data_IF_432117989353
#
_entry.id   IF_432117989353
#
_cell.length_a   1.000
_cell.length_b   1.000
_cell.length_c   1.000
_cell.angle_alpha   90.00
_cell.angle_beta   90.00
_cell.angle_gamma   90.00
#
_symmetry.space_group_name_H-M   'P 1'
#
loop_
_entity.id
_entity.type
_entity.pdbx_description
1 polymer ?
#
# COMPACT_ATOMS: atom_id res chain seq x y z
N UNK A 1 2.37 -6.18 -48.83
CA UNK A 1 2.28 -6.85 -47.63
C UNK A 1 1.80 -6.13 -46.60
N UNK A 2 1.35 -7.51 -45.97
CA UNK A 2 0.44 -7.62 -44.72
C UNK A 2 1.34 -6.70 -43.43
N UNK A 3 1.11 -5.82 -42.89
CA UNK A 3 1.81 -5.25 -41.67
C UNK A 3 1.46 -6.30 -40.61
N UNK A 4 2.16 -7.70 -40.34
CA UNK A 4 1.65 -8.16 -39.34
C UNK A 4 1.59 -7.43 -37.82
N UNK A 5 -0.11 -7.19 -37.34
CA UNK A 5 0.09 -6.45 -36.17
C UNK A 5 0.80 -7.10 -34.90
N UNK A 6 1.40 -5.86 -34.69
CA UNK A 6 2.38 -6.35 -33.30
C UNK A 6 1.40 -6.74 -31.99
N UNK A 7 1.07 -7.79 -32.11
CA UNK A 7 0.16 -8.38 -30.49
C UNK A 7 1.03 -8.05 -28.96
N UNK A 8 0.37 -7.05 -28.82
CA UNK A 8 0.23 -6.40 -27.29
C UNK A 8 0.25 -7.88 -26.67
N UNK A 9 1.03 -7.73 -25.66
CA UNK A 9 1.50 -8.77 -24.57
C UNK A 9 0.52 -7.95 -23.74
N UNK A 10 -1.23 -9.10 -22.98
CA UNK A 10 -2.15 -8.30 -22.19
C UNK A 10 -1.71 -9.08 -21.13
N UNK A 11 -1.46 -8.69 -19.97
CA UNK A 11 -2.32 -9.72 -18.69
C UNK A 11 -1.97 -9.05 -17.69
N UNK A 12 -3.65 -9.27 -16.56
CA UNK A 12 -3.47 -8.40 -15.17
C UNK A 12 -2.07 -8.34 -14.40
N UNK A 13 -1.23 -9.09 -14.33
CA UNK A 13 -0.15 -9.37 -13.43
C UNK A 13 0.58 -7.59 -14.10
N UNK A 14 0.94 -7.38 -15.55
CA UNK A 14 1.32 -6.27 -15.93
C UNK A 14 0.74 -4.62 -15.54
N UNK A 15 -0.29 -4.91 -14.94
CA UNK A 15 -1.37 -4.00 -14.80
C UNK A 15 -1.14 -3.75 -13.27
N UNK A 16 -0.05 -4.84 -12.43
CA UNK A 16 -0.15 -4.56 -10.73
C UNK A 16 0.83 -3.23 -10.27
N UNK A 17 1.88 -3.19 -11.75
CA UNK A 17 2.70 -1.84 -11.35
C UNK A 17 2.08 -0.82 -10.92
N UNK A 18 0.73 -0.20 -11.78
CA UNK A 18 0.19 0.63 -12.45
C UNK A 18 -0.63 0.90 -10.91
N UNK A 19 -1.33 -0.16 -10.85
CA UNK A 19 -2.92 -0.31 -10.42
C UNK A 19 -1.72 -0.03 -8.12
N UNK A 20 -0.78 -0.45 -8.58
CA UNK A 20 0.29 0.03 -7.16
C UNK A 20 0.47 1.17 -7.24
N UNK A 21 1.01 1.98 -7.94
CA UNK A 21 1.28 3.35 -7.75
C UNK A 21 -0.16 4.10 -7.70
N UNK A 22 -1.44 3.29 -8.27
CA UNK A 22 -2.89 4.35 -8.05
C UNK A 22 -2.66 4.38 -7.15
N UNK A 23 -2.70 3.19 -6.21
CA UNK A 23 -3.54 2.87 -4.74
C UNK A 23 -2.29 4.04 -3.66
N UNK A 24 -1.05 3.82 -3.96
CA UNK A 24 0.06 4.71 -3.38
C UNK A 24 -0.13 5.99 -3.52
N UNK A 25 -0.43 6.39 -4.60
CA UNK A 25 -0.64 8.16 -4.89
C UNK A 25 -2.48 8.11 -4.14
N UNK A 26 -3.58 7.51 -3.75
CA UNK A 26 -4.23 7.40 -3.40
C UNK A 26 -4.04 7.76 -1.97
N UNK A 27 -3.33 6.67 -1.16
CA UNK A 27 -2.98 7.27 -0.25
C UNK A 27 -2.19 8.15 0.67
N UNK A 28 -1.51 8.72 -0.28
CA UNK A 28 0.18 9.67 -0.04
C UNK A 28 -0.02 10.84 -0.21
N UNK A 29 -0.63 11.14 -1.37
CA UNK A 29 -0.66 12.27 -2.30
C UNK A 29 -2.02 13.52 -2.41
N UNK A 30 -3.59 12.43 -2.29
CA UNK A 30 -4.67 12.65 -3.26
C UNK A 30 -5.72 12.95 -1.88
N UNK A 31 -5.79 12.65 -0.56
CA UNK A 31 -6.00 12.49 -0.05
C UNK A 31 -5.73 12.89 1.38
N UNK A 32 -5.48 14.52 1.29
CA UNK A 32 -4.85 15.35 2.25
C UNK A 32 -5.79 16.31 3.04
N UNK A 33 -5.80 16.33 4.08
CA UNK A 33 -4.66 15.81 5.24
C UNK A 33 -4.72 14.31 5.46
N UNK A 34 -5.18 13.44 5.30
CA UNK A 34 -5.46 12.19 5.60
C UNK A 34 -3.89 11.65 5.34
N UNK A 35 -3.29 11.97 4.03
CA UNK A 35 -1.89 11.31 3.77
C UNK A 35 -1.14 12.27 4.18
N UNK A 36 -1.27 13.39 4.97
CA UNK A 36 0.00 13.86 6.01
C UNK A 36 -0.24 13.18 7.21
N UNK A 37 -1.15 12.71 7.94
CA UNK A 37 -1.52 11.94 9.26
C UNK A 37 -1.13 10.47 9.04
N UNK A 38 -1.14 10.39 7.83
CA UNK A 38 -0.40 8.40 7.60
C UNK A 38 0.91 8.82 7.46
N UNK A 39 1.49 9.53 6.79
CA UNK A 39 2.89 9.54 6.67
C UNK A 39 3.48 9.87 8.20
N UNK A 40 2.62 10.69 8.56
CA UNK A 40 3.30 11.54 10.44
C UNK A 40 3.62 9.78 10.91
N UNK A 41 2.53 8.93 10.97
CA UNK A 41 2.33 7.73 12.02
C UNK A 41 3.32 6.50 11.59
N UNK A 42 3.71 6.97 10.25
CA UNK A 42 4.67 5.59 9.73
C UNK A 42 6.12 6.44 10.03
N UNK A 43 6.58 7.81 9.64
CA UNK A 43 8.03 7.87 10.07
C UNK A 43 8.66 8.96 11.53
N UNK A 44 7.40 9.15 12.11
CA UNK A 44 7.69 9.69 13.30
C UNK A 44 7.49 8.92 14.40
N UNK A 45 8.49 7.86 14.86
CA UNK A 45 8.35 7.57 16.19
C UNK A 45 8.30 7.97 17.29
N UNK A 46 7.51 8.57 17.73
CA UNK A 46 7.28 9.11 18.80
C UNK A 46 5.72 9.01 19.40
N UNK A 47 5.46 9.23 20.81
CA UNK A 47 4.27 9.23 21.06
C UNK A 47 3.08 10.70 20.50
N UNK A 48 3.74 11.58 20.49
CA UNK A 48 3.11 12.73 19.95
C UNK A 48 2.79 12.88 18.55
N UNK A 49 3.28 11.53 17.89
CA UNK A 49 3.41 11.77 16.40
C UNK A 49 2.42 12.19 15.69
N UNK A 50 1.31 12.93 16.06
CA UNK A 50 0.05 13.48 15.51
C UNK A 50 0.03 15.13 16.40
N UNK A 51 0.58 15.70 16.87
CA UNK A 51 0.99 16.97 17.18
C UNK A 51 1.05 17.60 16.48
N UNK A 52 0.09 18.42 16.35
CA UNK A 52 -0.47 19.06 14.82
C UNK A 52 0.40 20.95 15.42
N UNK A 53 0.88 21.25 16.72
CA UNK A 53 1.58 22.21 17.00
C UNK A 53 3.43 22.18 16.74
N UNK A 54 4.16 20.92 16.42
CA UNK A 54 5.26 20.41 15.92
C UNK A 54 5.18 21.13 14.47
N UNK A 55 6.29 22.15 14.07
CA UNK A 55 6.63 22.53 12.75
C UNK A 55 7.54 21.58 12.64
N UNK A 56 8.60 21.35 13.57
CA UNK A 56 9.25 20.34 12.56
C UNK A 56 9.12 18.34 11.83
N UNK A 57 7.68 18.45 12.65
CA UNK A 57 7.24 17.31 12.09
C UNK A 57 6.31 17.35 10.76
N UNK A 58 5.66 18.56 10.52
CA UNK A 58 5.26 19.41 9.53
C UNK A 58 5.95 19.27 8.03
N UNK A 59 7.42 20.00 8.50
CA UNK A 59 8.53 20.15 7.59
C UNK A 59 9.25 18.97 7.54
N UNK A 60 8.83 17.42 7.93
CA UNK A 60 9.57 16.46 7.92
C UNK A 60 8.88 15.87 6.81
N UNK A 61 7.30 16.01 7.17
CA UNK A 61 6.75 15.29 6.22
C UNK A 61 6.31 15.68 4.76
N UNK A 62 6.35 17.45 4.94
CA UNK A 62 5.73 18.45 3.56
C UNK A 62 7.10 17.93 2.68
N UNK A 63 8.45 17.18 2.56
CA UNK A 63 8.98 17.18 2.14
C UNK A 63 9.67 15.72 1.77
N UNK A 64 8.38 14.75 2.15
CA UNK A 64 8.40 13.20 2.17
C UNK A 64 7.78 12.61 0.78
N UNK A 65 7.62 12.46 -0.53
CA UNK A 65 7.28 11.94 -1.42
C UNK A 65 7.14 10.43 -1.03
N UNK A 66 6.72 9.87 -2.21
CA UNK A 66 6.27 7.97 -2.18
C UNK A 66 7.84 7.30 -1.93
N UNK A 67 8.46 8.14 -3.23
CA UNK A 67 9.68 7.75 -3.31
C UNK A 67 10.59 7.53 -1.73
N UNK A 68 11.08 8.35 -1.90
CA UNK A 68 11.07 8.56 -0.19
C UNK A 68 11.12 7.64 0.87
N UNK A 69 9.63 7.39 0.79
CA UNK A 69 9.20 6.39 1.84
C UNK A 69 9.77 5.19 1.46
N UNK A 70 9.67 4.96 0.67
CA UNK A 70 10.09 3.53 -0.05
C UNK A 70 12.17 3.35 -0.15
N UNK A 71 12.31 4.44 -0.55
CA UNK A 71 14.22 4.24 -0.31
C UNK A 71 13.93 3.99 1.46
N UNK A 72 13.40 4.91 2.06
CA UNK A 72 13.52 4.41 3.38
C UNK A 72 12.70 3.38 4.11
N UNK A 73 12.50 2.51 3.24
CA UNK A 73 11.49 1.13 3.58
C UNK A 73 10.63 1.22 4.30
N UNK A 74 10.17 2.56 4.50
CA UNK A 74 8.49 2.63 5.45
C UNK A 74 7.28 2.35 4.68
N UNK A 75 7.77 1.81 2.95
CA UNK A 75 6.67 1.08 2.26
C UNK A 75 7.30 -0.01 1.62
N UNK A 76 6.83 -0.79 1.73
CA UNK A 76 7.03 -2.14 1.11
C UNK A 76 6.44 -3.17 0.21
N UNK A 77 7.29 -2.90 -1.13
CA UNK A 77 5.96 -4.17 -2.45
C UNK A 77 6.57 -5.71 -2.03
N UNK A 78 7.59 -6.16 -1.11
CA UNK A 78 8.13 -7.39 -0.86
C UNK A 78 7.51 -8.08 0.25
N UNK A 79 6.79 -9.51 -0.43
CA UNK A 79 6.15 -10.23 0.48
C UNK A 79 6.55 -11.27 1.41
N UNK A 80 8.32 -9.97 2.04
CA UNK A 80 9.13 -10.47 2.97
C UNK A 80 9.88 -9.73 3.47
N UNK A 81 9.71 -9.43 4.56
CA UNK A 81 10.53 -8.73 5.24
C UNK A 81 11.83 -9.41 6.34
N UNK A 82 13.17 -8.90 5.44
CA UNK A 82 14.11 -9.72 6.13
C UNK A 82 14.16 -8.65 7.67
N UNK A 83 13.97 -8.99 8.81
CA UNK A 83 14.29 -8.81 9.92
C UNK A 83 15.63 -9.08 10.12
N UNK A 84 16.82 -8.11 10.42
CA UNK A 84 18.27 -8.04 10.71
C UNK A 84 18.39 -8.07 12.18
N UNK A 85 19.45 -8.73 12.96
CA UNK A 85 20.14 -8.44 14.39
C UNK A 85 19.79 -7.25 14.72
N UNK A 86 19.39 -5.65 14.07
CA UNK A 86 19.32 -5.18 14.73
C UNK A 86 18.32 -3.96 13.76
N UNK A 87 17.09 -4.11 14.08
CA UNK A 87 15.79 -3.66 13.41
C UNK A 87 15.56 -2.14 13.72
N UNK A 88 15.68 -1.39 13.01
CA UNK A 88 15.15 -0.21 13.39
C UNK A 88 14.30 0.03 13.61
N UNK A 89 13.61 1.04 14.77
CA UNK A 89 12.71 0.93 15.31
C UNK A 89 11.45 1.63 14.60
N UNK A 90 10.75 0.66 13.62
CA UNK A 90 9.81 1.81 12.46
C UNK A 90 8.85 1.00 12.60
N UNK A 91 8.00 1.59 11.55
CA UNK A 91 6.31 1.43 11.13
C UNK A 91 6.47 1.08 9.24
N UNK A 92 5.74 0.45 9.29
CA UNK A 92 6.03 -0.27 7.83
C UNK A 92 4.59 -0.59 7.40
N UNK A 93 4.27 -0.45 6.03
CA UNK A 93 3.46 -0.89 5.70
C UNK A 93 3.60 -1.66 4.12
N UNK A 94 3.25 -2.65 4.20
CA UNK A 94 3.97 -3.78 3.15
C UNK A 94 2.68 -3.86 2.03
N UNK A 95 2.64 -3.97 0.88
CA UNK A 95 1.29 -4.13 -0.23
C UNK A 95 2.06 -5.01 -1.01
N UNK A 96 0.86 -6.76 -0.91
CA UNK A 96 0.94 -7.19 -2.14
C UNK A 96 -0.53 -7.91 -2.43
N UNK A 97 -0.19 -8.40 -3.50
CA UNK A 97 -1.15 -9.22 -3.90
C UNK A 97 -1.45 -10.45 -4.05
N UNK A 98 -2.68 -11.00 -4.23
CA UNK A 98 -3.01 -12.44 -3.72
C UNK A 98 -4.42 -13.18 -4.40
N UNK A 99 -4.64 -14.21 -4.87
CA UNK A 99 -5.50 -14.92 -5.20
C UNK A 99 -5.89 -14.17 -6.38
N UNK A 100 -5.31 -14.24 -7.60
CA UNK A 100 -6.06 -13.62 -8.90
C UNK A 100 -6.87 -14.59 -9.47
N UNK A 101 -8.56 -14.25 -9.66
CA UNK A 101 -8.77 -15.95 -10.10
C UNK A 101 -9.62 -14.76 -11.85
N UNK A 102 -10.53 -15.27 -12.01
CA UNK A 102 -11.06 -14.97 -13.40
C UNK A 102 -12.20 -14.41 -12.65
N UNK A 103 -12.74 -13.40 -13.13
CA UNK A 103 -13.63 -12.67 -12.69
C UNK A 103 -14.99 -13.31 -13.56
N UNK A 104 -15.98 -14.01 -13.03
CA UNK A 104 -16.96 -14.34 -13.07
C UNK A 104 -18.50 -13.92 -14.49
N UNK A 105 -18.10 -12.78 -14.44
CA UNK A 105 -18.87 -12.14 -15.47
C UNK A 105 -18.30 -11.42 -16.72
N UNK A 106 -17.16 -11.64 -16.08
CA UNK A 106 -16.53 -10.99 -17.46
C UNK A 106 -14.93 -11.48 -17.66
N UNK A 107 -14.37 -12.62 -18.16
CA UNK A 107 -13.18 -13.16 -17.97
C UNK A 107 -11.75 -12.06 -18.45
N UNK A 108 -12.39 -10.86 -19.27
CA UNK A 108 -10.72 -9.96 -19.02
C UNK A 108 -10.65 -9.44 -18.16
N UNK A 109 -11.61 -9.70 -16.81
CA UNK A 109 -11.04 -8.46 -15.94
C UNK A 109 -10.79 -9.84 -14.67
N UNK A 110 -9.62 -9.36 -13.75
CA UNK A 110 -9.44 -10.16 -12.67
C UNK A 110 -9.67 -10.08 -11.47
N UNK A 111 -10.63 -10.81 -10.49
CA UNK A 111 -10.43 -10.83 -8.78
C UNK A 111 -9.48 -11.11 -8.28
N UNK A 112 -9.14 -10.34 -7.53
CA UNK A 112 -8.22 -10.43 -6.39
C UNK A 112 -7.82 -9.59 -5.03
N UNK A 113 -7.27 -10.44 -4.03
CA UNK A 113 -7.34 -9.65 -2.72
C UNK A 113 -5.56 -8.64 -3.01
N UNK A 114 -6.13 -7.18 -2.41
CA UNK A 114 -4.57 -6.36 -2.14
C UNK A 114 -4.70 -6.37 -0.40
N UNK A 115 -3.50 -6.60 0.12
CA UNK A 115 -3.25 -6.95 1.40
C UNK A 115 -2.39 -5.95 1.66
N UNK A 116 -2.67 -5.48 2.89
CA UNK A 116 -1.79 -4.09 3.86
C UNK A 116 -1.40 -4.95 4.91
N UNK A 117 -0.04 -5.36 4.86
CA UNK A 117 0.20 -5.72 6.26
C UNK A 117 0.80 -4.31 7.07
N UNK A 118 0.23 -3.59 8.45
CA UNK A 118 0.74 -3.05 8.80
C UNK A 118 1.93 -3.21 10.21
N UNK A 119 3.08 -2.81 10.04
CA UNK A 119 3.90 -3.15 11.07
C UNK A 119 4.58 -2.61 12.06
N UNK A 120 4.49 -2.48 12.85
CA UNK A 120 4.72 -1.32 14.18
C UNK A 120 5.32 -1.87 15.01
N UNK A 121 7.01 -1.55 15.26
CA UNK A 121 7.54 -1.82 16.87
C UNK A 121 6.54 -1.41 17.79
N UNK A 122 6.63 -2.54 18.91
CA UNK A 122 5.75 -2.32 19.97
C UNK A 122 5.83 -1.69 21.22
N UNK A 123 7.11 -0.98 21.19
CA UNK A 123 7.14 0.43 22.06
C UNK A 123 6.83 1.73 21.64
N UNK A 124 6.26 1.89 20.18
CA UNK A 124 5.41 2.99 19.68
C UNK A 124 4.01 2.82 19.34
N UNK A 125 3.88 1.62 19.47
CA UNK A 125 2.43 0.94 19.43
C UNK A 125 1.18 1.93 20.31
N UNK A 126 1.24 2.58 21.55
CA UNK A 126 0.86 3.87 22.16
C UNK A 126 1.18 5.02 21.40
N UNK A 127 0.28 5.38 21.21
CA UNK A 127 0.43 7.18 21.07
C UNK A 127 -0.45 8.23 22.16
N UNK A 128 -0.63 7.65 22.75
CA UNK A 128 -1.71 8.15 24.07
C UNK A 128 -2.70 8.67 23.91
N UNK A 129 -3.75 9.09 24.81
CA UNK A 129 -4.84 9.08 24.81
C UNK A 129 -5.80 7.85 24.42
N UNK A 130 -5.69 6.66 24.91
CA UNK A 130 -5.75 5.29 24.23
C UNK A 130 -5.53 5.53 22.79
N UNK A 131 -4.77 5.84 22.10
CA UNK A 131 -5.03 5.60 20.62
C UNK A 131 -4.10 4.56 20.17
N UNK A 132 -3.72 3.45 19.47
CA UNK A 132 -3.08 2.28 19.06
C UNK A 132 -2.30 2.83 17.23
N UNK A 133 -1.21 3.24 17.63
CA UNK A 133 -0.49 3.42 16.05
C UNK A 133 -1.01 2.30 14.72
N UNK A 134 -1.34 0.67 15.34
CA UNK A 134 -1.67 0.44 13.91
C UNK A 134 -2.96 0.41 13.46
N UNK A 135 -3.79 0.79 14.55
CA UNK A 135 -5.67 1.05 14.55
C UNK A 135 -5.32 2.16 13.26
N UNK A 136 -4.85 3.20 14.13
CA UNK A 136 -4.78 4.59 13.72
C UNK A 136 -4.76 4.22 11.72
N UNK A 137 -3.30 3.59 11.56
CA UNK A 137 -2.70 3.77 10.65
C UNK A 137 -4.32 2.61 9.14
N UNK A 138 -4.38 1.60 9.96
CA UNK A 138 -5.44 0.70 9.15
C UNK A 138 -6.61 1.35 9.21
N UNK A 139 -6.99 2.53 10.19
CA UNK A 139 -8.13 3.22 10.01
C UNK A 139 -8.30 4.15 8.66
N UNK A 140 -7.05 4.90 8.81
CA UNK A 140 -6.36 6.00 7.71
C UNK A 140 -6.87 4.81 6.22
N UNK A 141 -6.21 3.82 6.23
CA UNK A 141 -6.01 3.17 4.69
C UNK A 141 -7.80 2.66 4.31
N UNK A 142 -8.36 2.00 5.60
CA UNK A 142 -9.54 1.93 5.41
C UNK A 142 -10.87 3.06 5.00
N UNK A 143 -10.70 4.08 5.73
CA UNK A 143 -11.04 5.28 5.35
C UNK A 143 -11.22 5.95 4.11
N UNK A 144 -9.80 5.53 3.48
CA UNK A 144 -9.19 6.21 1.89
C UNK A 144 -10.11 4.99 1.15
N UNK A 145 -9.53 4.24 1.25
CA UNK A 145 -9.55 2.46 0.16
C UNK A 145 -11.08 2.27 0.33
N UNK A 146 -11.80 2.09 1.10
CA UNK A 146 -13.01 0.89 1.37
C UNK A 146 -14.57 1.69 0.73
N UNK A 147 -14.58 1.26 -0.47
CA UNK A 147 -15.60 1.79 -1.15
C UNK A 147 -15.05 2.98 -2.09
N UNK A 148 -13.52 2.65 -1.97
CA UNK A 148 -13.28 3.71 -3.55
C UNK A 148 -13.05 2.91 -4.58
N UNK A 149 -13.31 3.67 -5.61
CA UNK A 149 -13.25 3.21 -7.00
C UNK A 149 -12.01 3.87 -7.58
N UNK A 150 -10.86 3.40 -8.28
CA UNK A 150 -9.66 3.80 -8.56
C UNK A 150 -9.24 3.15 -10.12
N UNK A 151 -8.84 4.27 -11.04
CA UNK A 151 -8.81 3.88 -11.97
C UNK A 151 -7.61 2.67 -12.29
N UNK A 152 -8.28 1.38 -13.23
CA UNK A 152 -7.59 0.46 -13.19
C UNK A 152 -7.63 -0.89 -12.44
N UNK A 153 -8.52 -0.38 -11.40
CA UNK A 153 -8.30 -1.67 -10.47
C UNK A 153 -9.78 -1.80 -9.98
N UNK A 154 -10.97 -1.01 -10.23
CA UNK A 154 -12.77 -0.93 -10.02
C UNK A 154 -12.43 -0.76 -8.65
N UNK A 155 -13.33 -1.01 -7.58
CA UNK A 155 -13.83 -0.96 -6.43
C UNK A 155 -13.18 -1.66 -5.22
N UNK A 156 -13.09 -1.05 -4.32
CA UNK A 156 -11.69 -1.58 -3.30
C UNK A 156 -13.00 -2.21 -2.56
N UNK A 157 -13.14 -3.26 -2.09
CA UNK A 157 -14.56 -4.06 -1.26
C UNK A 157 -13.68 -4.47 0.34
N UNK A 158 -14.40 -4.35 1.10
CA UNK A 158 -13.24 -4.39 2.90
C UNK A 158 -13.66 -5.97 2.84
N UNK A 159 -12.61 -6.60 3.32
CA UNK A 159 -12.43 -8.07 3.06
C UNK A 159 -12.40 -9.02 4.83
N UNK A 160 -11.34 -8.05 5.31
CA UNK A 160 -11.37 -8.41 6.92
C UNK A 160 -9.91 -7.82 7.12
N UNK A 161 -10.21 -7.76 8.60
CA UNK A 161 -8.56 -7.66 9.62
C UNK A 161 -8.22 -8.53 10.13
N UNK A 162 -7.19 -9.05 10.16
CA UNK A 162 -6.17 -9.89 10.97
C UNK A 162 -5.24 -9.48 11.63
N UNK A 163 -4.95 -10.35 13.05
CA UNK A 163 -4.18 -10.03 13.87
C UNK A 163 -2.81 -10.04 13.32
N UNK A 164 -1.64 -9.44 12.76
CA UNK A 164 -0.23 -9.93 12.26
C UNK A 164 0.91 -10.07 13.83
N UNK A 165 0.95 -11.17 14.42
CA UNK A 165 2.18 -11.13 15.10
C UNK A 165 3.51 -11.56 14.27
N UNK A 166 4.98 -10.88 14.60
CA UNK A 166 6.10 -11.89 13.82
C UNK A 166 6.94 -12.06 14.65
N UNK A 167 7.41 -11.42 15.96
CA UNK A 167 7.90 -11.49 16.75
C UNK A 167 7.57 -10.69 17.97
N UNK A 168 8.57 -10.83 18.88
CA UNK A 168 8.43 -10.01 20.59
C UNK A 168 8.74 -8.23 19.94
N UNK A 169 8.88 -7.82 18.72
CA UNK A 169 9.02 -6.73 18.56
C UNK A 169 8.25 -5.95 17.94
N UNK A 170 8.20 -6.62 16.64
CA UNK A 170 7.32 -6.18 15.99
C UNK A 170 5.61 -6.82 15.76
N UNK A 171 4.94 -6.06 15.23
CA UNK A 171 3.57 -6.51 15.40
C UNK A 171 2.26 -5.33 14.84
N UNK A 172 1.05 -6.09 14.40
CA UNK A 172 -0.01 -5.36 13.78
C UNK A 172 -0.86 -5.61 13.36
N UNK A 173 -1.64 -5.42 11.89
CA UNK A 173 -2.58 -5.82 11.43
C UNK A 173 -2.36 -5.93 10.00
N UNK A 174 -3.39 -7.18 9.50
CA UNK A 174 -3.19 -7.47 8.17
C UNK A 174 -4.84 -7.02 7.74
N UNK A 175 -4.99 -5.75 6.54
CA UNK A 175 -6.23 -5.30 6.07
C UNK A 175 -6.61 -6.03 4.43
N UNK A 176 -7.65 -7.05 4.10
CA UNK A 176 -7.53 -7.33 3.23
C UNK A 176 -8.41 -6.85 2.03
N UNK A 177 -8.52 -6.55 0.79
CA UNK A 177 -9.69 -5.91 0.45
C UNK A 177 -9.67 -6.44 -1.24
N UNK A 178 -10.78 -7.29 -1.14
CA UNK A 178 -11.25 -7.42 -2.70
C UNK A 178 -11.01 -6.28 -3.71
N UNK A 179 -10.36 -6.27 -5.21
CA UNK A 179 -10.23 -5.71 -5.83
C UNK A 179 -10.33 -6.10 -7.53
N UNK A 180 -10.44 -5.42 -8.24
CA UNK A 180 -10.88 -6.15 -9.86
C UNK A 180 -9.80 -5.50 -10.97
N UNK A 181 -9.19 -6.34 -11.10
CA UNK A 181 -7.57 -5.87 -12.48
C UNK A 181 -8.66 -6.19 -13.74
N UNK A 182 -8.12 -4.99 -14.35
CA UNK A 182 -8.49 -4.85 -15.49
C UNK A 182 -7.42 -5.64 -16.51
N UNK A 183 -7.00 -6.64 -17.98
CA UNK A 183 -6.65 -7.17 -18.47
C UNK A 183 -5.67 -5.98 -19.47
N UNK A 184 -4.69 -4.68 -18.87
CA UNK A 184 -4.23 -3.77 -20.11
C UNK A 184 -2.92 -4.41 -20.81
N UNK A 185 -2.82 -3.82 -21.60
CA UNK A 185 -1.37 -4.68 -22.63
C UNK A 185 -0.44 -3.60 -22.15
N UNK A 186 0.86 -4.16 -22.26
CA UNK A 186 1.69 -2.92 -21.77
C UNK A 186 2.36 -2.45 -23.03
N UNK A 187 2.10 -1.26 -23.28
CA UNK A 187 2.78 -0.83 -24.58
C UNK A 187 3.82 0.09 -24.76
N UNK A 188 4.28 -0.56 -23.63
CA UNK A 188 6.15 0.31 -23.14
C UNK A 188 6.88 -0.83 -23.61
N UNK A 189 6.79 -2.19 -23.65
CA UNK A 189 7.47 -3.30 -23.98
C UNK A 189 7.81 -3.31 -25.53
N UNK A 190 9.25 -3.24 -25.61
CA UNK A 190 9.46 -3.61 -27.28
C UNK A 190 9.07 -4.72 -27.56
N UNK A 191 8.95 -5.08 -29.10
CA UNK A 191 8.48 -5.88 -29.78
C UNK A 191 9.62 -7.01 -29.62
N UNK A 192 9.11 -7.97 -29.08
CA UNK A 192 10.03 -9.20 -29.23
C UNK A 192 10.81 -9.58 -30.18
N UNK A 193 12.38 -8.79 -30.28
CA UNK A 193 13.04 -9.67 -31.44
C UNK A 193 13.37 -11.14 -31.52
N UNK A 194 12.26 -11.98 -32.01
CA UNK A 194 12.67 -13.55 -32.47
C UNK A 194 13.52 -14.06 -33.58
#
# INVERSE_FOLDING_TARGET
MRRDAIKTIKSSFLSCEKDTETILRKLFVETRPYSDTLKKLLVINTKDCLDTSNLNYKRVIDGLNISDLREQGYLRLEPKIRFGEHEEVKSYILISYDNFIPNETNPEFRDCVVTFDIICHTDYWDIGNYQLRPFKIAGYIDGILNGAKLSGIGEFQFMGCNQLILNEDLSGYTLMYRAIHSVDGDDKLPPAEW
#
